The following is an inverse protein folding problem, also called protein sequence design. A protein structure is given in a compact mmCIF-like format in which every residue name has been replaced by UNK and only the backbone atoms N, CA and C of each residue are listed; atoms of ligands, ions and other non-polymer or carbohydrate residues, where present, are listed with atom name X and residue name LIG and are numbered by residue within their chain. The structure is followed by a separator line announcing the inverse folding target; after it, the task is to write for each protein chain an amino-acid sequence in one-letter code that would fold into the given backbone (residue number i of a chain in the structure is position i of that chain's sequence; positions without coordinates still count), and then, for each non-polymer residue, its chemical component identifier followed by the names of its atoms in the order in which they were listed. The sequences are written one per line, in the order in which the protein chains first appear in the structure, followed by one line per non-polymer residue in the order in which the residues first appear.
data_IF_961604711209
#
_entry.id   IF_961604711209
#
_cell.length_a   1.000
_cell.length_b   1.000
_cell.length_c   1.000
_cell.angle_alpha   90.00
_cell.angle_beta   90.00
_cell.angle_gamma   90.00
#
_symmetry.space_group_name_H-M   'P 1'
#
loop_
_entity.id
_entity.type
_entity.pdbx_description
1 polymer ?
#
# COMPACT_ATOMS: atom_id res chain seq x y z
N UNK A 1 -0.35 12.31 5.36
CA UNK A 1 -0.39 12.68 3.99
C UNK A 1 -1.66 12.22 3.53
N UNK A 2 -2.19 11.34 3.82
CA UNK A 2 -3.30 10.15 3.15
C UNK A 2 -4.86 10.70 3.52
N UNK A 3 -5.13 12.29 3.95
CA UNK A 3 -6.36 12.85 4.35
C UNK A 3 -7.09 13.14 2.71
N UNK A 4 -5.91 13.95 1.93
CA UNK A 4 -6.21 14.24 0.57
C UNK A 4 -6.85 13.13 -0.52
N UNK A 5 -6.58 12.07 -0.10
CA UNK A 5 -6.74 11.14 -1.39
C UNK A 5 -8.18 10.98 -1.30
N UNK A 6 -8.78 10.63 0.17
CA UNK A 6 -10.10 10.10 -0.08
C UNK A 6 -10.97 10.99 0.09
N UNK A 7 -10.97 12.25 0.10
CA UNK A 7 -11.83 13.89 -0.15
C UNK A 7 -12.15 13.72 -1.31
N UNK A 8 -10.87 13.89 -2.59
CA UNK A 8 -10.79 14.26 -3.48
C UNK A 8 -11.46 13.30 -4.66
N UNK A 9 -11.31 11.44 -3.85
CA UNK A 9 -11.76 10.52 -4.37
C UNK A 9 -13.46 10.46 -4.19
N UNK A 10 -13.86 10.83 -3.04
CA UNK A 10 -15.18 10.64 -2.97
C UNK A 10 -16.39 11.51 -3.38
N UNK A 11 -15.56 12.97 -3.63
CA UNK A 11 -16.41 14.12 -4.98
C UNK A 11 -16.14 13.55 -6.52
N UNK A 12 -15.20 12.88 -6.89
CA UNK A 12 -15.34 12.57 -8.12
C UNK A 12 -15.45 11.04 -8.34
N UNK A 13 -15.70 10.43 -7.33
CA UNK A 13 -16.45 9.09 -7.30
C UNK A 13 -18.20 9.16 -7.20
N UNK A 14 -18.01 10.02 -6.60
CA UNK A 14 -20.03 10.10 -5.82
C UNK A 14 -20.40 11.66 -5.80
N UNK A 15 -20.45 12.39 -6.50
CA UNK A 15 -20.44 13.73 -6.91
C UNK A 15 -22.25 13.81 -6.66
N UNK A 16 -23.06 12.92 -6.39
CA UNK A 16 -24.28 12.74 -6.09
C UNK A 16 -24.35 12.85 -4.26
N UNK A 17 -23.54 11.99 -3.85
CA UNK A 17 -23.25 12.32 -2.34
C UNK A 17 -22.98 13.77 -1.74
N UNK A 18 -22.31 14.68 -2.44
CA UNK A 18 -22.12 15.69 -1.94
C UNK A 18 -23.09 16.72 -2.06
N UNK A 19 -23.91 16.44 -3.34
CA UNK A 19 -25.28 17.27 -3.91
C UNK A 19 -26.44 17.16 -2.79
N UNK A 20 -26.42 16.59 -1.36
CA UNK A 20 -27.21 16.68 -0.98
C UNK A 20 -28.46 16.00 -0.85
N UNK A 21 -28.22 14.88 -1.59
CA UNK A 21 -29.98 14.37 -1.96
C UNK A 21 -30.02 12.64 -1.60
N UNK A 22 -28.60 12.54 -0.17
CA UNK A 22 -28.78 11.13 0.36
C UNK A 22 -28.74 11.41 1.41
N UNK A 23 -29.39 10.94 2.14
CA UNK A 23 -29.53 10.97 3.74
C UNK A 23 -28.61 10.71 4.81
N UNK A 24 -28.14 10.77 5.77
CA UNK A 24 -26.90 10.53 6.21
C UNK A 24 -26.82 8.90 7.15
N UNK A 25 -28.35 8.72 6.74
CA UNK A 25 -27.95 7.25 7.19
C UNK A 25 -28.05 6.19 6.11
N UNK A 26 -28.22 6.94 4.75
CA UNK A 26 -27.80 6.12 3.14
C UNK A 26 -26.84 6.06 3.27
N UNK A 27 -25.89 7.41 3.20
CA UNK A 27 -24.62 7.73 2.90
C UNK A 27 -23.33 6.83 4.05
N UNK A 28 -24.06 6.30 5.30
CA UNK A 28 -23.33 5.15 6.27
C UNK A 28 -23.75 3.76 5.92
N UNK A 29 -24.84 3.78 5.26
CA UNK A 29 -25.03 2.41 4.58
C UNK A 29 -24.19 2.13 3.47
N UNK A 30 -23.73 3.34 2.47
CA UNK A 30 -22.73 2.99 1.10
C UNK A 30 -21.68 2.79 1.81
N UNK A 31 -21.52 3.28 2.67
CA UNK A 31 -19.75 3.85 2.82
C UNK A 31 -19.32 1.97 3.83
N UNK A 32 -20.81 1.58 4.35
CA UNK A 32 -20.58 0.00 4.86
C UNK A 32 -20.21 -0.57 4.01
N UNK A 33 -21.22 -0.90 2.72
CA UNK A 33 -21.31 -1.43 2.04
C UNK A 33 -19.46 -1.42 1.04
N UNK A 34 -18.87 -0.28 0.94
CA UNK A 34 -17.80 0.01 0.45
C UNK A 34 -16.75 -0.10 0.73
N UNK A 35 -16.59 -0.89 2.52
CA UNK A 35 -15.40 0.08 3.50
C UNK A 35 -14.25 -1.04 2.26
N UNK A 36 -12.73 -0.40 2.45
CA UNK A 36 -11.78 -0.89 1.75
C UNK A 36 -11.32 -2.28 2.91
N UNK A 37 -11.46 -3.14 2.03
CA UNK A 37 -10.82 -4.47 2.57
C UNK A 37 -9.45 -4.17 2.56
N UNK A 38 -8.66 -3.98 4.22
CA UNK A 38 -7.60 -3.96 4.16
C UNK A 38 -6.57 -5.20 4.26
N UNK A 39 -7.40 -6.41 3.60
CA UNK A 39 -6.51 -7.48 3.77
C UNK A 39 -5.68 -7.10 2.67
N UNK A 40 -6.48 -6.53 1.59
CA UNK A 40 -6.37 -6.62 0.06
C UNK A 40 -4.76 -5.83 -0.22
N UNK A 41 -4.05 -6.16 -0.62
CA UNK A 41 -2.81 -5.63 -0.91
C UNK A 41 -2.48 -4.31 -1.98
N UNK A 42 -3.16 -3.57 -0.69
CA UNK A 42 -3.22 -1.56 -1.43
C UNK A 42 -2.20 -1.11 -1.28
N UNK A 43 -1.50 -1.03 -0.05
CA UNK A 43 0.05 -0.30 0.73
C UNK A 43 1.38 -0.76 -0.30
N UNK A 44 1.57 0.76 -0.85
CA UNK A 44 2.76 0.41 -1.53
C UNK A 44 4.11 0.78 -1.69
N UNK A 45 5.40 0.22 -1.03
CA UNK A 45 6.16 0.73 -0.77
C UNK A 45 7.64 0.23 -2.23
N UNK A 46 8.15 1.39 -2.47
CA UNK A 46 9.24 1.58 -3.57
C UNK A 46 10.93 2.05 -3.01
N UNK A 47 11.64 1.14 -3.90
CA UNK A 47 13.14 1.68 -4.00
C UNK A 47 13.73 2.11 -5.20
N UNK A 48 14.83 2.68 -5.36
CA UNK A 48 15.63 2.65 -6.20
C UNK A 48 17.12 2.85 -5.77
N UNK A 49 17.98 2.03 -6.45
CA UNK A 49 19.45 1.83 -6.17
C UNK A 49 20.16 2.65 -7.25
N UNK A 50 19.63 3.09 -8.02
CA UNK A 50 20.24 3.90 -9.55
C UNK A 50 20.18 2.89 -10.69
N UNK A 51 19.73 2.10 -10.52
CA UNK A 51 19.41 0.97 -12.05
C UNK A 51 18.23 0.14 -11.46
N UNK A 52 17.69 0.00 -10.88
CA UNK A 52 16.96 -0.91 -10.46
C UNK A 52 15.56 -0.38 -9.61
N UNK A 53 14.39 -0.32 -9.86
CA UNK A 53 13.31 0.13 -9.25
C UNK A 53 12.62 -1.18 -8.74
N UNK A 54 12.51 -1.52 -7.31
CA UNK A 54 11.89 -2.37 -6.67
C UNK A 54 10.75 -1.72 -5.88
N UNK A 55 9.13 -2.94 -6.26
CA UNK A 55 8.62 -2.04 -5.63
C UNK A 55 7.30 -3.58 -4.77
N UNK A 56 7.14 -3.29 -3.52
CA UNK A 56 5.90 -4.07 -2.60
C UNK A 56 5.13 -3.85 -2.44
N UNK A 57 3.89 -4.51 -3.11
CA UNK A 57 2.61 -4.75 -2.72
C UNK A 57 2.34 -4.88 -1.52
N UNK A 58 1.41 -4.61 -0.88
CA UNK A 58 1.12 -5.37 0.66
C UNK A 58 -0.33 -4.89 1.41
N UNK A 59 -0.77 -5.73 2.22
CA UNK A 59 -2.08 -5.64 3.43
C UNK A 59 -1.23 -4.50 4.08
N UNK A 60 -2.59 -3.57 4.21
CA UNK A 60 -1.79 -2.69 5.37
C UNK A 60 -1.94 -3.25 6.71
N UNK A 61 -2.44 -4.58 6.87
CA UNK A 61 -2.65 -4.92 8.79
C UNK A 61 -1.44 -6.36 8.27
N UNK A 62 -0.54 -6.36 7.21
CA UNK A 62 0.55 -7.16 7.22
C UNK A 62 1.97 -5.61 7.08
N UNK A 63 2.16 -5.61 8.66
CA UNK A 63 3.28 -4.23 8.75
C UNK A 63 4.71 -5.49 8.25
N UNK A 64 4.94 -5.76 7.50
CA UNK A 64 5.69 -6.49 6.91
C UNK A 64 7.21 -6.12 6.57
N UNK A 65 8.49 -6.45 7.30
CA UNK A 65 9.72 -6.65 6.32
C UNK A 65 10.01 -7.58 6.68
N UNK A 66 9.94 -8.28 5.06
CA UNK A 66 9.83 -10.18 5.14
C UNK A 66 11.43 -10.14 5.24
N UNK A 67 11.90 -11.06 5.84
CA UNK A 67 13.20 -11.85 5.51
C UNK A 67 13.82 -12.55 4.76
N UNK A 68 12.79 -13.67 4.28
CA UNK A 68 13.05 -14.66 3.84
C UNK A 68 12.39 -14.42 2.34
N UNK A 69 12.99 -15.06 1.07
CA UNK A 69 12.40 -15.36 0.12
C UNK A 69 10.79 -15.30 -0.05
N UNK A 70 10.58 -16.96 0.24
CA UNK A 70 9.32 -17.34 0.49
C UNK A 70 8.04 -16.53 1.61
N UNK A 71 9.06 -15.79 2.71
CA UNK A 71 7.92 -14.98 2.89
C UNK A 71 7.36 -13.38 2.11
N UNK A 72 8.85 -13.25 1.20
CA UNK A 72 8.30 -11.88 0.29
C UNK A 72 7.31 -12.65 -0.40
N UNK A 73 7.40 -13.56 -1.53
CA UNK A 73 6.19 -13.65 -2.52
C UNK A 73 5.12 -14.00 -1.73
N UNK A 74 5.15 -14.45 -0.12
CA UNK A 74 3.77 -15.04 0.12
C UNK A 74 3.05 -13.57 0.31
N UNK A 75 3.50 -13.06 1.29
CA UNK A 75 2.79 -11.76 1.48
C UNK A 75 2.72 -10.27 0.58
N UNK A 76 3.29 -9.96 -0.23
CA UNK A 76 3.82 -9.30 -1.37
C UNK A 76 3.06 -9.47 -2.45
N UNK A 77 2.97 -8.50 -4.09
CA UNK A 77 3.31 -8.39 -5.00
C UNK A 77 4.52 -7.54 -5.47
N UNK A 78 4.89 -8.07 -6.36
CA UNK A 78 6.10 -7.37 -6.25
C UNK A 78 5.79 -7.21 -7.88
N UNK A 79 7.18 -6.26 -7.92
CA UNK A 79 8.02 -5.26 -9.43
C UNK A 79 8.91 -4.90 -9.10
N UNK A 80 9.48 -5.21 -10.40
CA UNK A 80 11.33 -5.37 -10.55
C UNK A 80 11.02 -4.72 -11.94
N UNK A 81 11.91 -3.55 -12.12
CA UNK A 81 12.60 -2.86 -13.01
C UNK A 81 13.80 -2.92 -13.30
N UNK A 82 14.42 -3.24 -15.03
CA UNK A 82 15.92 -2.68 -15.23
C UNK A 82 15.71 -1.16 -15.96
N UNK A 83 16.21 -0.54 -15.29
CA UNK A 83 15.68 1.07 -15.92
C UNK A 83 16.64 1.25 -16.97
N UNK A 84 18.06 0.70 -16.36
CA UNK A 84 19.07 0.68 -17.46
C UNK A 84 18.75 0.04 -18.83
N UNK A 85 18.36 -0.73 -18.95
CA UNK A 85 17.17 -1.51 -20.28
C UNK A 85 16.57 -1.38 -20.68
N UNK A 86 15.42 -1.21 -19.74
CA UNK A 86 13.83 -0.83 -19.59
C UNK A 86 13.64 0.12 -19.52
N UNK A 87 14.02 1.37 -19.64
CA UNK A 87 13.75 2.92 -18.99
C UNK A 87 11.92 2.99 -18.97
N UNK A 88 11.31 2.35 -19.86
CA UNK A 88 9.60 2.58 -20.13
C UNK A 88 8.98 1.49 -18.97
N UNK A 89 9.99 0.57 -18.72
CA UNK A 89 9.39 -0.63 -17.39
C UNK A 89 8.36 -0.79 -18.05
N UNK A 90 8.80 -1.58 -19.01
CA UNK A 90 7.34 -2.58 -19.86
C UNK A 90 7.70 -4.71 -19.52
N UNK A 91 8.61 -4.56 -18.79
CA UNK A 91 9.01 -5.66 -18.61
C UNK A 91 9.25 -5.99 -16.74
N UNK A 92 8.44 -6.28 -16.02
CA UNK A 92 8.37 -6.50 -15.00
C UNK A 92 8.88 -8.18 -14.76
N UNK A 93 10.27 -7.94 -14.40
CA UNK A 93 11.30 -8.86 -13.73
C UNK A 93 10.43 -10.11 -12.77
N UNK A 94 9.75 -9.33 -11.41
CA UNK A 94 9.10 -10.13 -10.87
C UNK A 94 8.03 -10.87 -11.13
N UNK A 95 8.00 -11.19 -12.52
CA UNK A 95 7.06 -12.30 -13.15
C UNK A 95 7.36 -13.33 -13.27
N UNK A 96 8.86 -13.50 -12.66
CA UNK A 96 9.82 -14.61 -13.37
C UNK A 96 11.00 -14.61 -11.38
N UNK A 97 9.95 -14.90 -10.58
CA UNK A 97 10.64 -14.42 -9.42
C UNK A 97 11.93 -15.63 -9.09
N UNK A 98 11.93 -16.85 -9.31
CA UNK A 98 12.75 -17.51 -9.12
C UNK A 98 14.27 -17.62 -10.14
N UNK A 99 13.78 -17.24 -11.29
CA UNK A 99 14.96 -16.33 -11.97
C UNK A 99 15.84 -15.41 -11.05
N UNK A 100 14.91 -14.74 -10.90
CA UNK A 100 15.80 -12.94 -10.24
C UNK A 100 15.22 -13.49 -8.90
N UNK A 101 15.77 -14.05 -7.96
CA UNK A 101 15.72 -14.29 -6.39
C UNK A 101 16.32 -13.86 -5.99
N UNK A 102 17.95 -13.76 -6.13
CA UNK A 102 18.79 -13.54 -5.89
C UNK A 102 19.08 -11.68 -5.20
N UNK A 103 18.71 -10.93 -6.67
CA UNK A 103 18.18 -9.70 -7.24
C UNK A 103 17.21 -9.01 -6.37
N UNK A 104 15.90 -9.56 -6.32
CA UNK A 104 14.84 -9.91 -5.75
C UNK A 104 15.32 -9.30 -4.11
N UNK A 105 15.99 -10.08 -3.64
CA UNK A 105 16.04 -10.44 -2.22
C UNK A 105 17.24 -9.15 -2.10
N UNK A 106 18.39 -8.88 -2.78
CA UNK A 106 19.12 -7.44 -2.54
C UNK A 106 18.33 -6.13 -2.82
N UNK A 107 17.62 -6.31 -3.78
CA UNK A 107 16.41 -5.34 -3.46
C UNK A 107 15.44 -4.89 -2.48
N UNK A 108 15.22 -6.09 -1.94
CA UNK A 108 14.39 -6.16 -0.81
C UNK A 108 15.07 -5.60 0.41
N UNK A 109 16.10 -6.17 0.67
CA UNK A 109 17.48 -5.88 1.72
C UNK A 109 17.36 -4.40 1.50
N UNK A 110 17.95 -3.47 0.56
CA UNK A 110 17.64 -2.01 0.66
C UNK A 110 16.44 -1.41 1.06
N UNK A 111 15.68 -2.05 0.34
CA UNK A 111 14.16 -1.62 0.82
C UNK A 111 13.65 -1.68 2.78
N UNK A 112 13.98 -2.76 3.26
CA UNK A 112 14.34 -2.95 4.52
C UNK A 112 15.07 -2.13 5.11
N UNK A 113 16.27 -1.78 5.00
CA UNK A 113 17.65 -1.04 5.73
C UNK A 113 16.77 0.07 5.71
N UNK A 114 16.12 0.60 4.52
CA UNK A 114 15.26 2.24 4.31
C UNK A 114 14.35 2.61 5.20
N UNK A 115 13.42 1.22 5.26
CA UNK A 115 12.20 1.56 6.08
C UNK A 115 12.79 1.36 7.49
N UNK A 116 13.95 0.84 8.40
CA UNK A 116 14.58 0.69 9.36
C UNK A 116 15.36 2.25 9.74
N UNK A 117 15.43 2.78 8.57
CA UNK A 117 16.24 4.16 8.69
C UNK A 117 14.87 5.53 8.52
N UNK A 118 14.39 4.99 8.18
CA UNK A 118 13.11 6.13 7.82
C UNK A 118 11.79 6.21 8.71
N UNK A 119 11.64 4.57 9.07
CA UNK A 119 10.14 4.68 9.90
C UNK A 119 10.24 4.42 10.76
N UNK A 120 11.32 3.39 11.03
CA UNK A 120 11.80 2.74 12.32
C UNK A 120 11.20 1.51 12.23
N UNK A 121 10.92 0.95 13.38
CA UNK A 121 9.69 -0.41 13.61
C UNK A 121 8.59 -0.35 13.20
N UNK A 122 8.24 -0.64 11.91
CA UNK A 122 7.07 -0.60 11.15
C UNK A 122 5.82 -1.26 11.63
N UNK A 123 5.33 -1.05 12.82
CA UNK A 123 4.20 -1.88 13.77
C UNK A 123 3.19 -1.56 13.43
N UNK A 124 2.85 -0.50 12.58
CA UNK A 124 1.38 0.08 12.41
C UNK A 124 0.93 0.86 13.39
N UNK A 125 1.61 1.43 14.31
CA UNK A 125 1.02 2.54 15.27
C UNK A 125 0.28 3.50 14.28
N UNK A 126 1.26 3.88 13.41
CA UNK A 126 0.84 5.36 13.01
C UNK A 126 -0.57 5.30 11.81
N UNK A 127 -1.63 3.68 12.19
CA UNK A 127 -2.80 3.53 11.48
C UNK A 127 -3.55 4.13 12.96
N UNK A 128 -4.41 4.89 12.62
CA UNK A 128 -5.69 4.93 14.11
C UNK A 128 -6.61 3.60 13.93
N UNK A 129 -5.99 3.11 14.95
CA UNK A 129 -6.51 1.90 15.48
C UNK A 129 -7.52 2.20 16.82
N UNK A 130 -8.78 1.96 16.70
CA UNK A 130 -9.96 1.69 17.94
C UNK A 130 -10.68 0.32 18.24
N UNK A 131 -10.19 -0.03 19.48
CA UNK A 131 -10.36 -1.47 19.89
C UNK A 131 -10.32 -2.51 18.78
N UNK A 132 -9.01 -2.42 18.79
CA UNK A 132 -8.18 -3.65 17.62
C UNK A 132 -8.87 -3.36 16.14
N UNK A 133 -9.37 -2.44 15.99
CA UNK A 133 -10.23 -2.61 14.40
C UNK A 133 -9.73 -1.08 14.09
N UNK A 134 -9.52 -0.89 12.46
CA UNK A 134 -8.99 0.07 11.91
C UNK A 134 -10.15 1.40 11.93
N UNK A 135 -9.96 2.08 12.39
CA UNK A 135 -10.38 3.46 12.20
C UNK A 135 -10.49 4.71 11.59
N UNK A 136 -11.05 4.86 10.99
CA UNK A 136 -11.34 6.31 10.09
C UNK A 136 -12.09 7.29 11.18
N UNK A 137 -11.51 8.44 11.31
CA UNK A 137 -12.25 9.09 12.30
C UNK A 137 -13.21 10.19 11.65
N UNK A 138 -14.36 10.36 11.38
CA UNK A 138 -15.53 11.41 10.50
C UNK A 138 -14.70 12.79 10.92
N UNK A 139 -15.19 13.34 10.45
CA UNK A 139 -15.21 15.13 10.77
C UNK A 139 -15.54 15.50 11.55
N UNK A 140 -16.42 15.18 12.22
CA UNK A 140 -17.31 15.18 13.78
C UNK A 140 -16.47 14.87 14.55
N UNK A 141 -15.42 14.46 15.25
CA UNK A 141 -14.59 14.05 16.21
C UNK A 141 -13.26 14.60 16.24
N UNK A 142 -12.81 15.86 15.44
CA UNK A 142 -11.61 16.63 15.51
C UNK A 142 -11.71 17.99 16.60
#
# INVERSE_FOLDING_TARGET
MLTFASERWAEKTYPWLMAGHVTTQKAIDILKVNEPNFNNRIAIRSVWDGRYRFSRYFSPLHFNTPSSFEELIAMNDLELFDLQNDPEEMNNLAMNPQKYAALIMAMNQVMNERIAEEVGVDDGSFLPIRNGQWYFPSKSQR
#
